data_IF_311406935183
#
_entry.id   IF_311406935183
#
_cell.length_a   1.000
_cell.length_b   1.000
_cell.length_c   1.000
_cell.angle_alpha   90.00
_cell.angle_beta   90.00
_cell.angle_gamma   90.00
#
_symmetry.space_group_name_H-M   'P 1'
#
loop_
_entity.id
_entity.type
_entity.pdbx_description
1 polymer ?
#
# COMPACT_ATOMS: atom_id res chain seq x y z
N UNK A 1 -32.02 4.86 1.96
CA UNK A 1 -30.69 4.05 2.19
C UNK A 1 -29.98 4.50 1.40
N UNK A 2 -28.72 4.34 1.91
CA UNK A 2 -27.32 4.63 0.49
C UNK A 2 -27.43 2.98 -0.21
N UNK A 3 -27.32 3.69 -1.46
CA UNK A 3 -27.52 2.44 -2.19
C UNK A 3 -26.43 2.04 -2.78
N UNK A 4 -24.97 1.52 -2.90
CA UNK A 4 -23.87 0.99 -3.41
C UNK A 4 -23.78 0.39 -4.85
N UNK A 5 -23.89 0.51 -5.85
CA UNK A 5 -24.12 -0.13 -6.95
C UNK A 5 -22.09 -0.33 -7.73
N UNK A 6 -21.41 -1.15 -7.48
CA UNK A 6 -20.40 -1.29 -8.29
C UNK A 6 -20.48 -2.79 -9.42
N UNK A 7 -20.36 -2.11 -10.49
CA UNK A 7 -20.03 -2.73 -11.87
C UNK A 7 -18.67 -3.19 -12.36
N UNK A 8 -17.82 -3.89 -12.34
CA UNK A 8 -16.66 -4.26 -13.09
C UNK A 8 -17.04 -4.59 -14.31
N UNK A 9 -16.21 -4.69 -15.03
CA UNK A 9 -15.71 -5.54 -16.92
C UNK A 9 -14.82 -5.84 -16.95
N UNK A 10 -13.91 -6.84 -16.94
CA UNK A 10 -12.42 -7.14 -17.66
C UNK A 10 -13.03 -6.96 -19.35
N UNK A 11 -12.10 -6.25 -19.73
CA UNK A 11 -12.31 -5.99 -21.55
C UNK A 11 -11.46 -7.57 -21.91
N UNK A 12 -12.64 -8.95 -23.05
CA UNK A 12 -12.28 -9.67 -23.71
C UNK A 12 -10.77 -9.74 -24.12
N UNK A 13 -9.97 -10.51 -24.13
CA UNK A 13 -8.86 -10.90 -24.92
C UNK A 13 -8.61 -12.41 -24.65
N UNK A 14 -7.72 -12.61 -26.07
CA UNK A 14 -7.29 -14.06 -26.53
C UNK A 14 -6.17 -13.79 -27.15
N UNK A 15 -5.44 -14.27 -26.19
CA UNK A 15 -3.88 -14.45 -26.74
C UNK A 15 -3.49 -15.96 -27.75
N UNK A 16 -3.90 -16.55 -27.74
CA UNK A 16 -4.46 -17.84 -28.49
C UNK A 16 -4.53 -18.92 -27.43
N UNK A 17 -3.16 -19.70 -27.09
CA UNK A 17 -3.79 -20.72 -25.49
C UNK A 17 -4.66 -19.97 -24.58
N UNK A 18 -4.16 -18.46 -24.03
CA UNK A 18 -4.65 -17.72 -22.76
C UNK A 18 -6.04 -16.52 -23.80
N UNK A 19 -6.77 -17.16 -22.80
CA UNK A 19 -8.28 -16.06 -22.96
C UNK A 19 -8.79 -15.80 -22.01
N UNK A 20 -9.74 -14.72 -21.95
CA UNK A 20 -10.75 -14.08 -20.79
C UNK A 20 -11.72 -13.40 -21.45
N UNK A 21 -13.08 -13.64 -21.22
CA UNK A 21 -14.42 -13.64 -22.19
C UNK A 21 -15.17 -13.28 -21.20
N UNK A 22 -16.25 -11.93 -21.36
CA UNK A 22 -17.17 -12.04 -20.87
C UNK A 22 -17.15 -11.44 -18.89
N UNK A 23 -15.96 -11.19 -18.87
CA UNK A 23 -15.57 -11.36 -17.12
C UNK A 23 -16.42 -10.33 -16.65
N UNK A 24 -17.07 -9.91 -15.74
CA UNK A 24 -18.12 -9.11 -15.16
C UNK A 24 -18.17 -9.12 -13.62
N UNK A 25 -17.95 -8.37 -12.97
CA UNK A 25 -18.49 -8.33 -11.34
C UNK A 25 -19.48 -7.15 -11.19
N UNK A 26 -20.98 -7.75 -10.50
CA UNK A 26 -22.34 -6.73 -10.49
C UNK A 26 -22.17 -6.59 -9.11
N UNK A 27 -22.16 -6.08 -7.96
CA UNK A 27 -22.12 -5.71 -6.80
C UNK A 27 -23.53 -5.03 -6.18
N UNK A 28 -23.80 -5.13 -5.94
CA UNK A 28 -25.37 -4.16 -5.11
C UNK A 28 -25.49 -4.28 -4.05
N UNK A 29 -24.92 -3.24 -3.07
CA UNK A 29 -25.49 -3.53 -1.46
C UNK A 29 -26.87 -2.53 -1.50
N UNK A 30 -27.72 -3.43 -1.22
CA UNK A 30 -29.30 -2.47 -0.68
C UNK A 30 -29.81 -3.02 0.57
N UNK A 31 -30.40 -2.78 1.28
CA UNK A 31 -31.68 -2.78 2.03
C UNK A 31 -32.67 -3.55 1.99
N UNK A 32 -32.90 -4.12 0.62
CA UNK A 32 -33.90 -5.08 0.01
C UNK A 32 -33.39 -5.97 -0.11
N UNK A 33 -33.82 -7.14 -1.00
CA UNK A 33 -33.92 -8.12 -1.75
C UNK A 33 -33.22 -8.32 -3.17
N UNK A 34 -32.95 -6.88 -3.13
CA UNK A 34 -32.27 -6.86 -4.41
C UNK A 34 -30.82 -6.84 -4.20
N UNK A 35 -30.38 -6.77 -2.97
CA UNK A 35 -29.02 -6.83 -2.52
C UNK A 35 -28.43 -8.30 -3.44
N UNK A 36 -27.57 -7.95 -4.18
CA UNK A 36 -26.43 -9.23 -5.05
C UNK A 36 -25.04 -8.81 -5.03
N UNK A 37 -24.01 -10.04 -5.05
CA UNK A 37 -23.14 -9.98 -5.75
C UNK A 37 -23.16 -11.04 -6.91
N UNK A 38 -23.09 -10.43 -8.19
CA UNK A 38 -22.59 -11.61 -9.25
C UNK A 38 -21.40 -11.72 -10.41
N UNK A 39 -20.82 -12.61 -10.39
CA UNK A 39 -19.53 -12.94 -10.60
C UNK A 39 -19.52 -13.97 -12.14
N UNK A 40 -19.45 -13.60 -13.24
CA UNK A 40 -19.59 -14.34 -14.36
C UNK A 40 -18.56 -14.30 -15.77
N UNK A 41 -17.69 -15.27 -15.96
CA UNK A 41 -16.63 -14.90 -16.66
C UNK A 41 -16.18 -16.43 -17.54
N UNK A 42 -15.47 -16.20 -18.51
CA UNK A 42 -14.97 -17.87 -19.29
C UNK A 42 -13.70 -17.66 -19.24
N UNK A 43 -12.82 -18.20 -19.23
CA UNK A 43 -11.13 -18.44 -19.63
C UNK A 43 -10.94 -19.85 -20.52
N UNK A 44 -9.97 -19.65 -20.98
CA UNK A 44 -9.50 -20.51 -21.99
C UNK A 44 -7.46 -21.03 -21.73
N UNK A 45 -7.46 -22.31 -21.68
CA UNK A 45 -6.14 -22.20 -21.43
C UNK A 45 -5.62 -23.62 -22.15
N UNK A 46 -5.08 -23.33 -23.53
CA UNK A 46 -4.78 -24.21 -24.66
C UNK A 46 -6.22 -24.68 -24.66
N UNK A 47 -6.79 -26.03 -24.94
CA UNK A 47 -7.67 -26.97 -25.12
C UNK A 47 -8.53 -26.82 -23.86
N UNK A 48 -8.32 -26.00 -22.78
CA UNK A 48 -9.29 -26.28 -21.92
C UNK A 48 -10.42 -24.60 -21.56
N UNK A 49 -11.14 -25.12 -21.63
CA UNK A 49 -12.28 -23.79 -21.46
C UNK A 49 -12.94 -24.14 -19.89
N UNK A 50 -13.05 -23.10 -19.48
CA UNK A 50 -13.93 -22.72 -17.89
C UNK A 50 -14.80 -21.91 -18.00
N UNK A 51 -15.75 -21.91 -17.75
CA UNK A 51 -16.96 -21.02 -17.57
C UNK A 51 -17.32 -20.83 -15.77
N UNK A 52 -17.18 -19.91 -15.01
CA UNK A 52 -17.70 -19.68 -14.06
C UNK A 52 -18.96 -18.31 -13.43
N UNK A 53 -20.15 -19.00 -13.44
CA UNK A 53 -21.11 -18.09 -13.36
C UNK A 53 -21.15 -18.38 -11.51
N UNK A 54 -21.24 -17.11 -10.88
CA UNK A 54 -21.96 -17.05 -9.53
C UNK A 54 -22.75 -15.90 -9.53
N UNK A 55 -24.11 -16.13 -8.89
CA UNK A 55 -25.24 -15.82 -8.23
C UNK A 55 -25.00 -15.85 -7.13
N UNK A 56 -25.18 -14.74 -6.24
CA UNK A 56 -25.44 -14.55 -4.92
C UNK A 56 -26.41 -13.40 -4.44
N UNK A 57 -27.80 -13.45 -3.89
CA UNK A 57 -28.42 -12.50 -3.42
C UNK A 57 -29.03 -12.71 -2.26
N UNK A 58 -29.76 -12.01 -1.72
CA UNK A 58 -30.62 -12.08 0.02
C UNK A 58 -31.03 -13.39 0.16
N UNK A 59 -31.89 -14.70 -0.88
CA UNK A 59 -32.47 -15.75 -0.34
C UNK A 59 -31.34 -16.64 -1.30
N UNK A 60 -30.46 -16.75 -1.83
CA UNK A 60 -30.05 -17.99 -2.93
C UNK A 60 -28.40 -17.41 -3.35
N UNK A 61 -27.48 -18.47 -2.84
CA UNK A 61 -26.24 -18.17 -3.35
C UNK A 61 -26.46 -19.61 -4.85
N UNK A 62 -25.97 -19.26 -6.30
CA UNK A 62 -26.05 -20.17 -7.12
C UNK A 62 -24.06 -20.22 -7.82
N UNK A 63 -23.95 -21.06 -7.08
CA UNK A 63 -22.37 -21.25 -8.21
C UNK A 63 -22.36 -22.51 -9.41
N UNK A 64 -22.20 -22.13 -10.64
CA UNK A 64 -21.93 -22.92 -11.48
C UNK A 64 -20.66 -23.20 -12.22
N UNK A 65 -19.93 -24.01 -12.49
CA UNK A 65 -18.83 -24.09 -13.67
C UNK A 65 -18.56 -24.70 -14.17
N UNK A 66 -17.99 -24.90 -15.40
CA UNK A 66 -18.02 -25.56 -16.81
C UNK A 66 -16.63 -25.66 -17.16
N UNK A 67 -15.91 -26.82 -17.11
CA UNK A 67 -15.20 -27.45 -17.69
C UNK A 67 -14.97 -28.19 -18.83
N UNK A 68 -14.33 -27.96 -20.29
CA UNK A 68 -14.27 -28.45 -21.42
C UNK A 68 -13.13 -28.93 -21.66
N UNK A 69 -12.49 -29.65 -22.12
CA UNK A 69 -10.92 -30.10 -22.53
C UNK A 69 -11.34 -30.64 -23.94
N UNK A 70 -10.71 -29.59 -25.39
CA UNK A 70 -10.77 -30.37 -26.50
C UNK A 70 -11.84 -31.34 -26.73
N UNK A 71 -13.38 -31.59 -26.28
CA UNK A 71 -13.94 -32.32 -26.83
C UNK A 71 -14.22 -33.48 -26.02
N UNK A 72 -13.41 -33.85 -24.89
CA UNK A 72 -13.01 -35.30 -24.72
C UNK A 72 -13.53 -35.43 -23.34
N UNK A 73 -13.51 -34.45 -22.47
CA UNK A 73 -14.05 -34.38 -21.43
C UNK A 73 -14.99 -33.08 -21.47
N UNK A 74 -16.59 -33.24 -20.34
CA UNK A 74 -16.68 -31.72 -20.05
C UNK A 74 -17.24 -32.35 -18.64
N UNK A 75 -16.93 -31.31 -17.39
CA UNK A 75 -17.44 -31.68 -16.07
C UNK A 75 -18.46 -30.02 -15.94
N UNK A 76 -19.64 -30.02 -15.53
CA UNK A 76 -20.01 -29.15 -15.36
C UNK A 76 -20.55 -29.35 -13.39
N UNK A 77 -20.25 -28.23 -12.47
CA UNK A 77 -20.16 -28.36 -11.13
C UNK A 77 -21.62 -27.57 -11.09
N UNK A 78 -22.86 -27.59 -10.55
CA UNK A 78 -23.49 -26.86 -10.06
C UNK A 78 -23.76 -26.66 -8.59
N UNK A 79 -24.03 -25.32 -7.91
CA UNK A 79 -23.85 -25.74 -6.41
C UNK A 79 -25.35 -24.55 -6.45
N UNK A 80 -25.93 -24.84 -5.18
CA UNK A 80 -27.18 -24.04 -4.96
C UNK A 80 -27.48 -23.77 -3.94
N UNK A 81 -27.43 -22.88 -2.86
CA UNK A 81 -27.94 -22.97 -1.57
C UNK A 81 -28.94 -22.07 -1.38
N UNK A 82 -30.09 -22.43 -0.76
CA UNK A 82 -31.09 -21.27 0.04
C UNK A 82 -30.22 -20.46 1.07
N UNK A 83 -30.23 -19.12 1.12
CA UNK A 83 -29.94 -18.46 2.54
C UNK A 83 -31.21 -18.49 3.39
N UNK A 84 -31.52 -19.53 4.30
CA UNK A 84 -32.51 -19.40 5.09
C UNK A 84 -31.27 -19.65 6.26
N UNK A 85 -31.91 -20.33 7.27
CA UNK A 85 -31.61 -20.40 8.46
C UNK A 85 -31.25 -21.21 8.91
N UNK A 86 -31.57 -22.76 7.92
CA UNK A 86 -30.88 -23.49 7.35
C UNK A 86 -30.14 -23.51 5.92
N UNK A 87 -28.66 -23.57 6.51
CA UNK A 87 -28.45 -23.85 4.65
C UNK A 87 -28.17 -25.14 3.88
N UNK A 88 -29.08 -25.63 2.89
CA UNK A 88 -29.12 -26.64 2.36
C UNK A 88 -28.46 -26.60 0.92
N UNK A 89 -27.64 -27.05 0.95
CA UNK A 89 -26.63 -27.27 -0.57
C UNK A 89 -27.39 -28.19 -1.24
N UNK A 90 -27.02 -28.08 -2.96
CA UNK A 90 -27.56 -29.06 -3.83
C UNK A 90 -26.12 -29.13 -4.54
N UNK A 91 -25.14 -29.97 -4.74
CA UNK A 91 -24.14 -30.18 -5.94
C UNK A 91 -24.56 -30.81 -6.85
N UNK A 92 -24.33 -30.94 -7.95
CA UNK A 92 -24.54 -31.65 -9.46
C UNK A 92 -23.63 -31.12 -9.83
N UNK A 93 -22.66 -32.84 -9.77
CA UNK A 93 -21.76 -32.88 -10.74
C UNK A 93 -21.61 -33.64 -11.90
N UNK A 94 -21.73 -33.31 -13.01
CA UNK A 94 -21.88 -34.30 -14.40
C UNK A 94 -20.20 -34.18 -14.61
N UNK A 95 -19.90 -35.59 -14.71
CA UNK A 95 -19.09 -35.57 -16.22
C UNK A 95 -19.42 -36.19 -17.05
N UNK A 96 -18.96 -35.44 -18.41
CA UNK A 96 -18.99 -36.84 -19.47
C UNK A 96 -17.73 -36.31 -20.59
N UNK A 97 -17.52 -38.02 -20.72
CA UNK A 97 -16.34 -38.40 -21.00
C UNK A 97 -16.73 -39.98 -22.28
N UNK A 98 -16.28 -38.58 -23.68
CA UNK A 98 -16.19 -39.37 -24.63
C UNK A 98 -15.07 -39.98 -25.27
N UNK A 99 -13.88 -40.86 -24.35
CA UNK A 99 -13.24 -41.02 -24.19
C UNK A 99 -12.93 -42.39 -25.67
N UNK A 100 -13.83 -43.21 -25.07
CA UNK A 100 -13.85 -44.52 -26.04
C UNK A 100 -13.61 -44.40 -27.74
N UNK A 101 -14.50 -43.49 -28.16
CA UNK A 101 -14.86 -43.21 -29.59
C UNK A 101 -13.48 -42.56 -30.16
N UNK A 102 -12.70 -41.66 -29.40
CA UNK A 102 -11.19 -41.10 -28.91
C UNK A 102 -10.11 -42.36 -29.12
N UNK A 103 -10.34 -43.10 -28.21
CA UNK A 103 -9.35 -43.70 -27.62
C UNK A 103 -8.92 -44.99 -28.48
N UNK A 104 -9.62 -45.56 -29.44
CA UNK A 104 -9.51 -46.89 -30.44
C UNK A 104 -8.43 -45.86 -31.83
N UNK A 105 -8.58 -44.64 -32.11
CA UNK A 105 -7.97 -45.03 -33.26
C UNK A 105 -6.51 -43.94 -33.17
N UNK A 106 -6.00 -43.33 -31.89
CA UNK A 106 -5.17 -42.27 -31.94
C UNK A 106 -4.24 -42.31 -30.18
N UNK A 107 -4.94 -43.04 -29.86
CA UNK A 107 -3.80 -42.92 -28.04
C UNK A 107 -3.18 -42.64 -27.87
N UNK A 108 -2.68 -43.69 -27.93
CA UNK A 108 -1.29 -44.03 -26.96
C UNK A 108 0.06 -43.18 -27.67
N UNK A 109 -0.15 -42.09 -28.88
CA UNK A 109 0.63 -41.05 -29.64
C UNK A 109 0.32 -40.10 -28.69
N UNK A 110 -1.01 -39.54 -29.12
CA UNK A 110 -1.39 -38.34 -28.35
C UNK A 110 -2.03 -37.84 -26.76
N UNK A 111 -2.16 -38.80 -26.37
CA UNK A 111 -1.96 -39.17 -24.96
C UNK A 111 -0.32 -39.12 -24.25
N UNK A 112 0.62 -39.61 -24.88
CA UNK A 112 1.97 -39.09 -24.62
C UNK A 112 2.64 -37.79 -24.96
N UNK A 113 1.93 -37.17 -26.09
CA UNK A 113 2.21 -35.97 -26.72
C UNK A 113 1.39 -35.00 -25.96
N UNK A 114 0.34 -35.27 -24.89
CA UNK A 114 -0.22 -34.55 -24.25
C UNK A 114 -0.05 -34.65 -23.11
N UNK A 115 0.37 -35.93 -22.41
CA UNK A 115 1.39 -35.52 -21.38
C UNK A 115 2.85 -34.94 -21.05
N UNK A 116 3.07 -35.06 -22.02
CA UNK A 116 4.51 -34.14 -22.36
C UNK A 116 3.98 -32.61 -22.52
N UNK A 117 2.85 -32.21 -23.17
CA UNK A 117 2.43 -31.15 -23.23
C UNK A 117 2.15 -30.43 -21.86
N UNK A 118 1.77 -31.40 -21.01
CA UNK A 118 0.69 -30.52 -19.72
C UNK A 118 2.03 -30.87 -18.83
N UNK A 119 3.49 -31.29 -18.70
CA UNK A 119 4.34 -31.13 -18.02
C UNK A 119 4.99 -29.91 -18.68
N UNK A 120 5.18 -29.75 -20.14
CA UNK A 120 5.71 -28.37 -20.29
C UNK A 120 4.90 -27.31 -20.26
N UNK A 121 3.54 -27.30 -19.91
CA UNK A 121 2.82 -26.34 -19.49
C UNK A 121 2.70 -26.14 -18.00
N UNK A 122 2.78 -26.85 -17.28
CA UNK A 122 3.27 -26.59 -15.70
C UNK A 122 4.57 -25.99 -15.50
N UNK A 123 5.94 -27.05 -16.44
CA UNK A 123 7.15 -25.72 -16.59
C UNK A 123 7.15 -24.75 -16.46
N UNK A 124 6.33 -24.56 -17.56
CA UNK A 124 6.10 -22.87 -17.81
C UNK A 124 5.09 -21.97 -17.00
N UNK A 125 4.12 -22.58 -16.22
CA UNK A 125 3.42 -22.04 -15.25
C UNK A 125 4.18 -22.04 -13.75
N UNK A 126 5.05 -23.02 -13.77
CA UNK A 126 6.20 -22.90 -12.29
C UNK A 126 6.89 -21.65 -12.58
N UNK A 127 7.57 -21.59 -14.18
CA UNK A 127 8.32 -20.58 -14.21
C UNK A 127 7.77 -18.87 -13.95
N UNK A 128 6.70 -19.14 -14.72
CA UNK A 128 5.75 -17.44 -14.57
C UNK A 128 5.35 -16.97 -13.03
N UNK A 129 5.55 -18.06 -11.96
CA UNK A 129 4.87 -18.22 -10.96
C UNK A 129 6.51 -17.78 -9.95
N UNK A 130 7.53 -18.48 -10.47
CA UNK A 130 8.87 -17.76 -10.07
C UNK A 130 9.19 -16.18 -10.31
N UNK A 131 9.04 -15.97 -11.64
CA UNK A 131 8.80 -14.98 -12.41
C UNK A 131 8.07 -13.73 -11.60
N UNK A 132 7.10 -14.22 -11.03
CA UNK A 132 5.93 -13.20 -10.24
C UNK A 132 6.86 -13.23 -8.75
N UNK A 133 7.11 -13.96 -8.11
CA UNK A 133 7.87 -14.11 -6.97
C UNK A 133 9.30 -13.21 -6.81
N UNK A 134 9.79 -13.06 -7.98
CA UNK A 134 10.95 -12.46 -7.93
C UNK A 134 10.64 -10.75 -8.46
N UNK A 135 9.57 -10.76 -8.76
CA UNK A 135 9.26 -8.83 -9.17
C UNK A 135 8.50 -8.90 -8.17
N UNK A 136 7.85 -9.71 -7.29
CA UNK A 136 7.22 -9.23 -5.64
C UNK A 136 8.59 -8.86 -4.87
N UNK A 137 9.31 -9.71 -4.78
CA UNK A 137 10.76 -9.26 -4.18
C UNK A 137 11.53 -8.37 -4.44
N UNK A 138 11.82 -7.72 -5.81
CA UNK A 138 12.04 -6.73 -6.07
C UNK A 138 11.39 -5.56 -5.66
N UNK A 139 9.58 -5.38 -5.72
CA UNK A 139 9.09 -4.63 -5.40
C UNK A 139 9.16 -4.26 -4.07
N UNK A 140 9.41 -5.32 -3.22
CA UNK A 140 9.27 -5.00 -1.81
C UNK A 140 11.02 -4.65 -1.48
N UNK A 141 11.56 -4.60 -2.17
CA UNK A 141 13.57 -4.03 -2.05
C UNK A 141 13.12 -2.49 -2.24
N UNK A 142 12.45 -2.21 -3.59
CA UNK A 142 12.03 -0.99 -3.85
C UNK A 142 11.41 -0.07 -2.76
N UNK A 143 10.37 -0.57 -2.26
CA UNK A 143 9.41 -0.20 -0.95
C UNK A 143 10.59 0.15 -0.19
N UNK A 144 11.48 -0.49 0.40
CA UNK A 144 12.46 -0.89 1.30
C UNK A 144 13.14 0.57 1.23
N UNK A 145 13.98 0.87 0.27
CA UNK A 145 14.79 1.73 -0.85
C UNK A 145 13.80 3.04 -0.70
N UNK A 146 12.79 3.34 -0.92
CA UNK A 146 11.62 4.81 -0.81
C UNK A 146 11.56 5.07 0.57
N UNK A 147 11.30 4.09 1.21
CA UNK A 147 11.46 4.23 3.07
C UNK A 147 12.62 5.16 3.55
N UNK A 148 13.72 3.89 2.94
CA UNK A 148 14.74 5.23 3.59
C UNK A 148 15.28 6.19 2.88
N UNK A 149 14.89 6.58 1.96
CA UNK A 149 14.79 8.13 1.03
C UNK A 149 14.04 8.79 1.95
N UNK A 150 13.13 8.67 2.17
CA UNK A 150 12.01 9.51 3.31
C UNK A 150 12.78 10.20 4.27
N UNK A 151 12.76 8.95 4.82
CA UNK A 151 13.17 8.65 6.70
C UNK A 151 14.37 10.11 6.14
N UNK A 152 15.81 9.29 5.32
CA UNK A 152 17.06 10.19 5.45
C UNK A 152 16.73 11.85 4.74
N UNK A 153 15.16 11.89 3.98
CA UNK A 153 14.65 13.21 3.69
C UNK A 153 14.67 14.27 4.70
N UNK A 154 13.83 13.52 5.62
CA UNK A 154 12.86 13.67 6.87
C UNK A 154 14.25 14.25 8.33
N UNK A 155 15.21 13.68 8.05
CA UNK A 155 16.10 13.77 8.92
C UNK A 155 17.16 14.76 8.48
N UNK A 156 17.24 15.10 6.95
CA UNK A 156 18.15 16.33 6.66
C UNK A 156 17.33 17.23 6.95
N UNK A 157 15.72 17.65 6.33
CA UNK A 157 14.98 18.71 7.55
C UNK A 157 14.94 19.03 8.61
N UNK A 158 15.00 17.77 9.48
CA UNK A 158 15.14 18.10 11.08
C UNK A 158 16.58 18.69 11.74
N UNK A 159 17.84 18.27 10.92
CA UNK A 159 18.81 18.60 11.02
C UNK A 159 18.81 19.95 10.36
N UNK A 160 18.28 20.94 9.37
CA UNK A 160 18.07 21.76 8.75
C UNK A 160 17.57 22.66 10.05
N UNK A 161 16.49 22.69 10.56
CA UNK A 161 15.50 22.93 11.12
C UNK A 161 16.29 23.74 12.53
N UNK A 162 17.20 22.56 13.25
CA UNK A 162 17.91 22.51 14.38
C UNK A 162 18.94 23.29 14.24
N UNK A 163 19.69 23.43 12.84
CA UNK A 163 20.91 24.74 12.68
C UNK A 163 20.09 25.72 12.73
N UNK A 164 18.91 26.41 11.79
CA UNK A 164 18.36 27.64 12.14
C UNK A 164 18.32 28.18 13.38
N UNK A 165 17.57 26.72 14.36
CA UNK A 165 17.55 27.48 15.83
C UNK A 165 18.50 27.78 16.80
N UNK A 166 19.82 27.12 16.06
CA UNK A 166 21.10 26.93 16.99
C UNK A 166 21.70 28.32 16.70
N UNK A 167 21.32 28.73 14.95
CA UNK A 167 21.97 30.23 14.80
C UNK A 167 21.07 31.52 15.40
N UNK A 168 19.76 31.54 15.49
CA UNK A 168 19.19 32.23 15.99
C UNK A 168 19.48 32.63 17.82
N UNK A 169 19.28 31.37 18.20
CA UNK A 169 19.77 31.50 19.79
C UNK A 169 20.91 32.14 19.68
N UNK A 170 21.50 31.47 19.04
CA UNK A 170 23.71 32.46 18.94
C UNK A 170 23.67 34.10 18.48
N UNK A 171 22.77 34.21 17.77
CA UNK A 171 22.17 35.50 17.23
C UNK A 171 21.44 36.71 18.60
N UNK A 172 20.55 36.04 19.08
CA UNK A 172 20.10 36.06 20.47
C UNK A 172 21.10 37.00 21.49
N UNK A 173 21.95 35.78 21.84
CA UNK A 173 22.74 35.98 22.62
C UNK A 173 23.85 37.58 22.29
N UNK A 174 24.11 37.54 21.06
CA UNK A 174 25.09 38.44 20.64
C UNK A 174 24.21 39.83 20.85
N UNK A 175 23.15 39.76 20.48
CA UNK A 175 22.07 41.01 20.37
C UNK A 175 22.49 41.47 22.28
N UNK A 176 21.60 40.49 22.93
CA UNK A 176 21.65 40.17 24.40
C UNK A 176 23.39 41.11 25.27
N UNK A 177 24.36 40.45 24.50
CA UNK A 177 25.74 40.66 24.92
C UNK A 177 25.71 42.71 24.61
N UNK A 178 25.49 42.63 23.12
CA UNK A 178 25.50 44.20 22.96
C UNK A 178 24.52 45.09 23.18
N UNK A 179 23.75 44.89 23.83
CA UNK A 179 22.34 45.69 24.30
C UNK A 179 23.24 45.73 25.92
N UNK A 180 23.87 44.86 26.46
CA UNK A 180 24.04 44.84 27.93
C UNK A 180 25.65 45.79 27.83
N UNK A 181 26.20 45.85 26.61
CA UNK A 181 27.13 47.17 26.30
C UNK A 181 26.91 48.11 26.07
N UNK A 182 25.67 48.30 25.65
CA UNK A 182 25.49 49.65 25.03
C UNK A 182 24.73 50.58 26.90
N UNK A 183 24.13 49.92 27.14
CA UNK A 183 23.47 50.25 28.62
C UNK A 183 24.73 50.54 29.27
N UNK A 184 25.37 49.62 29.43
CA UNK A 184 27.00 50.20 30.79
C UNK A 184 27.58 51.32 30.15
N UNK A 185 27.38 51.80 28.52
CA UNK A 185 28.77 52.73 28.02
C UNK A 185 27.50 53.82 28.06
N UNK A 186 26.06 54.00 27.92
CA UNK A 186 25.20 54.94 28.17
C UNK A 186 25.18 55.40 29.64
N UNK A 187 25.34 54.36 30.50
CA UNK A 187 25.77 54.51 31.92
C UNK A 187 26.73 55.57 32.00
N UNK A 188 27.80 55.28 31.42
CA UNK A 188 29.34 55.54 31.52
C UNK A 188 29.52 57.12 31.49
N UNK A 189 28.31 57.50 30.24
CA UNK A 189 28.12 58.66 29.72
C UNK A 189 27.44 59.58 30.75
N UNK A 190 26.39 59.17 32.00
CA UNK A 190 25.65 60.20 32.41
C UNK A 190 26.29 60.85 33.48
N UNK A 191 28.06 60.12 34.08
CA UNK A 191 28.35 61.19 34.83
C UNK A 191 29.44 62.28 33.88
N UNK A 192 29.65 62.01 32.60
CA UNK A 192 30.41 62.68 31.89
C UNK A 192 29.46 64.04 31.51
N UNK A 193 28.15 63.88 31.08
CA UNK A 193 27.18 64.55 30.63
C UNK A 193 27.10 65.90 31.78
N UNK A 194 26.99 65.06 33.26
CA UNK A 194 26.84 65.82 34.41
C UNK A 194 27.82 66.88 34.88
N UNK A 195 28.62 66.46 34.33
CA UNK A 195 30.08 67.38 34.38
C UNK A 195 30.50 68.42 33.10
N UNK A 196 30.23 68.03 32.23
CA UNK A 196 30.22 69.10 30.87
C UNK A 196 29.50 70.17 31.21
N UNK A 197 27.73 69.81 31.51
CA UNK A 197 26.82 70.70 31.86
C UNK A 197 27.27 71.59 33.17
N UNK A 198 27.39 70.87 34.27
CA UNK A 198 28.13 71.80 34.82
C UNK A 198 29.41 72.68 34.81
N UNK A 199 30.33 72.00 34.41
CA UNK A 199 31.65 72.85 33.64
C UNK A 199 30.99 73.81 32.78
N UNK A 200 29.87 74.13 31.57
CA UNK A 200 29.22 74.98 31.25
C UNK A 200 28.78 76.32 32.21
N UNK A 201 27.89 75.82 33.07
CA UNK A 201 27.16 76.59 34.04
C UNK A 201 28.33 77.56 34.65
N UNK A 202 29.20 76.80 34.97
CA UNK A 202 30.64 77.29 35.89
C UNK A 202 31.24 78.75 34.74
N UNK A 203 31.15 78.52 33.66
CA UNK A 203 31.89 79.26 32.17
C UNK A 203 30.85 80.45 32.38
N UNK A 204 29.65 80.09 32.01
CA UNK A 204 28.62 81.18 31.55
C UNK A 204 28.29 82.01 32.77
N UNK A 205 29.08 81.54 34.08
CA UNK A 205 28.33 82.54 35.42
C UNK A 205 29.70 83.21 35.42
N UNK A 206 30.54 82.31 35.08
CA UNK A 206 32.49 83.23 34.87
C UNK A 206 32.34 84.96 34.16
N UNK A 207 31.66 84.92 33.29
CA UNK A 207 31.35 85.46 31.68
C UNK A 207 30.45 86.55 31.80
N UNK A 208 29.51 86.15 32.80
CA UNK A 208 28.69 87.37 32.90
C UNK A 208 29.17 88.00 34.17
N UNK A 209 30.06 87.34 35.31
CA UNK A 209 31.09 87.72 36.16
C UNK A 209 31.43 88.96 35.90
N UNK A 210 32.48 88.93 34.43
CA UNK A 210 33.73 89.59 33.63
C UNK A 210 32.84 90.08 32.84
N UNK A 211 32.00 90.41 32.22
CA UNK A 211 30.92 91.37 31.79
C UNK A 211 30.24 92.57 32.71
N UNK A 212 30.01 92.58 33.89
CA UNK A 212 29.63 93.22 35.10
C UNK A 212 30.72 93.54 36.05
N UNK A 213 31.99 93.33 36.01
CA UNK A 213 32.63 93.53 36.83
C UNK A 213 33.34 95.16 36.46
N UNK A 214 34.09 95.78 37.31
CA UNK A 214 34.66 97.31 37.06
C UNK A 214 35.53 97.02 36.40
N UNK A 215 36.57 98.23 36.12
CA UNK A 215 37.37 97.96 34.89
C UNK A 215 38.77 97.35 35.71
N UNK A 216 39.13 97.70 36.55
CA UNK A 216 40.17 96.96 37.87
C UNK A 216 39.91 95.95 37.84
N UNK A 217 39.03 95.24 38.00
CA UNK A 217 38.55 93.90 38.34
C UNK A 217 38.16 92.42 36.63
N UNK A 218 38.24 93.44 36.03
CA UNK A 218 37.89 92.92 34.09
C UNK A 218 39.71 91.86 34.25
N UNK A 219 40.61 92.28 34.35
CA UNK A 219 41.79 91.49 34.61
C UNK A 219 41.85 90.26 35.28
N UNK A 220 41.85 90.36 36.19
CA UNK A 220 41.26 88.49 37.00
C UNK A 220 40.12 88.13 36.89
N UNK A 221 39.33 88.78 36.28
CA UNK A 221 37.70 87.75 36.19
C UNK A 221 38.07 86.98 34.63
N UNK A 222 38.61 87.76 33.40
CA UNK A 222 38.73 87.13 32.55
C UNK A 222 39.82 86.01 32.50
N UNK A 223 40.95 85.81 33.30
CA UNK A 223 41.88 85.19 33.63
C UNK A 223 40.74 83.40 34.18
N UNK A 224 39.88 84.23 35.36
CA UNK A 224 39.27 82.91 35.80
C UNK A 224 38.07 82.29 34.37
N UNK A 225 37.63 83.26 33.86
CA UNK A 225 36.95 82.96 32.67
C UNK A 225 37.35 81.75 31.83
N UNK A 226 38.27 82.52 31.42
CA UNK A 226 39.28 81.44 30.77
C UNK A 226 39.75 80.37 31.22
N UNK A 227 39.98 80.02 32.59
CA UNK A 227 40.46 78.92 33.39
C UNK A 227 39.13 77.88 32.82
N UNK A 228 37.61 78.32 33.41
CA UNK A 228 36.53 77.87 33.49
C UNK A 228 35.90 77.47 31.96
N UNK A 229 36.89 78.12 31.03
CA UNK A 229 35.97 77.53 29.45
C UNK A 229 37.14 76.60 29.44
N UNK A 230 38.33 76.68 29.92
CA UNK A 230 39.24 75.57 29.29
C UNK A 230 38.75 74.18 29.55
N UNK A 231 37.94 74.10 31.10
CA UNK A 231 37.47 73.48 32.37
C UNK A 231 36.14 72.47 31.00
N UNK A 232 35.22 73.54 31.24
CA UNK A 232 34.56 72.74 29.89
C UNK A 232 34.60 72.83 28.62
N UNK A 233 35.51 72.60 28.39
CA UNK A 233 36.10 72.34 26.49
C UNK A 233 36.52 70.88 26.90
N UNK A 234 37.64 71.16 28.08
CA UNK A 234 37.88 69.53 28.37
C UNK A 234 36.44 68.43 28.92
N UNK A 235 35.78 68.92 29.36
CA UNK A 235 34.94 68.23 29.86
C UNK A 235 33.95 67.47 28.77
N UNK A 236 34.07 68.29 27.88
CA UNK A 236 33.21 68.36 26.78
C UNK A 236 34.10 67.26 25.61
N UNK A 237 35.09 67.51 25.93
CA UNK A 237 35.77 66.60 24.76
C UNK A 237 36.04 65.22 25.22
N UNK A 238 35.76 65.11 26.53
CA UNK A 238 35.77 63.65 27.30
C UNK A 238 34.44 63.01 26.90
N UNK A 239 33.57 63.79 26.95
CA UNK A 239 32.00 63.36 26.50
C UNK A 239 31.86 63.09 25.51
N UNK A 240 32.03 64.04 24.15
CA UNK A 240 32.21 63.47 23.05
C UNK A 240 33.51 62.16 22.39
N UNK A 241 34.60 62.36 22.69
CA UNK A 241 35.25 60.96 23.08
C UNK A 241 34.08 59.56 23.30
N UNK A 242 34.07 60.01 24.55
CA UNK A 242 32.85 58.31 25.28
C UNK A 242 31.97 58.20 24.55
N UNK A 243 31.55 59.43 23.61
CA UNK A 243 29.84 58.89 22.91
C UNK A 243 30.13 58.89 21.28
N UNK A 244 31.20 58.92 20.70
CA UNK A 244 31.89 58.19 19.34
C UNK A 244 31.90 57.07 19.83
N UNK A 245 32.79 56.04 21.19
CA UNK A 245 31.85 54.31 21.04
C UNK A 245 30.40 53.97 21.09
N UNK A 246 29.55 54.70 21.86
CA UNK A 246 28.22 54.39 21.13
C UNK A 246 27.76 54.19 19.52
N UNK A 247 28.25 55.53 19.10
CA UNK A 247 28.29 55.71 17.29
C UNK A 247 28.72 54.40 16.92
N UNK A 248 29.72 53.84 17.32
CA UNK A 248 30.21 52.52 16.46
C UNK A 248 29.52 51.32 16.81
N UNK A 249 28.74 50.94 18.02
CA UNK A 249 27.77 50.21 18.84
C UNK A 249 26.63 49.99 18.18
N UNK A 250 25.97 51.49 17.73
CA UNK A 250 24.71 51.14 17.34
C UNK A 250 24.47 50.67 16.12
N UNK A 251 25.24 50.43 14.95
CA UNK A 251 25.12 49.75 13.36
C UNK A 251 25.55 48.73 13.57
N UNK A 252 26.32 47.84 14.64
CA UNK A 252 26.64 46.82 14.80
C UNK A 252 25.38 45.55 15.24
N UNK A 253 24.76 46.99 16.49
CA UNK A 253 23.50 46.18 16.84
C UNK A 253 22.59 46.17 15.84
N UNK A 254 21.93 47.02 15.55
CA UNK A 254 21.23 47.30 13.96
C UNK A 254 21.37 45.78 13.17
N UNK A 255 22.50 45.34 12.73
CA UNK A 255 23.04 44.42 11.67
C UNK A 255 22.56 43.56 12.47
N UNK A 256 22.84 42.87 13.78
CA UNK A 256 22.83 41.92 14.17
C UNK A 256 21.12 41.95 14.16
N UNK A 257 20.25 42.69 14.59
CA UNK A 257 19.10 42.15 14.79
C UNK A 257 18.27 42.12 13.37
N UNK A 258 18.78 42.92 12.61
CA UNK A 258 18.49 42.38 10.96
C UNK A 258 18.63 40.96 10.43
N UNK A 259 19.65 40.63 10.59
CA UNK A 259 20.11 39.12 10.56
C UNK A 259 19.44 37.93 11.31
N UNK A 260 18.84 38.50 12.94
CA UNK A 260 17.99 38.23 13.56
C UNK A 260 16.96 37.69 12.88
N UNK A 261 16.39 39.01 12.51
CA UNK A 261 14.75 38.55 12.01
C UNK A 261 15.04 37.89 10.45
N UNK A 262 16.16 38.26 9.95
CA UNK A 262 16.26 37.53 8.50
C UNK A 262 16.11 35.94 8.57
N UNK A 263 16.80 35.48 10.13
CA UNK A 263 17.48 34.13 10.30
C UNK A 263 15.47 33.79 11.00
N UNK A 264 14.54 34.48 11.67
CA UNK A 264 13.35 34.04 11.86
C UNK A 264 12.82 33.74 10.86
N UNK A 265 12.22 34.52 9.37
CA UNK A 265 11.89 34.55 8.92
C UNK A 265 12.41 33.46 8.12
N UNK A 266 13.28 32.87 8.08
CA UNK A 266 13.64 31.65 7.26
C UNK A 266 13.77 30.19 8.09
N UNK A 267 13.32 30.56 9.05
CA UNK A 267 13.16 29.16 10.36
C UNK A 267 11.66 29.14 10.49
N UNK A 268 10.49 30.30 9.76
CA UNK A 268 9.26 29.51 10.16
C UNK A 268 8.70 28.27 9.35
N UNK A 269 9.07 28.94 8.18
CA UNK A 269 9.10 28.07 6.70
C UNK A 269 9.32 26.46 7.20
N UNK A 270 10.34 26.81 7.50
CA UNK A 270 11.69 25.19 7.03
C UNK A 270 10.83 24.65 8.33
N UNK A 271 10.57 25.08 9.65
CA UNK A 271 9.77 24.34 10.69
C UNK A 271 8.51 23.81 10.28
N UNK A 272 7.83 24.80 9.59
CA UNK A 272 6.51 24.25 9.31
C UNK A 272 6.33 22.92 7.95
N UNK A 273 7.37 23.46 7.09
CA UNK A 273 7.90 22.23 6.01
C UNK A 273 7.92 20.48 6.71
N UNK A 274 8.98 20.87 7.49
CA UNK A 274 9.29 19.40 8.43
C UNK A 274 8.25 19.17 9.08
N UNK A 275 7.24 19.83 10.15
CA UNK A 275 6.17 19.78 10.45
C UNK A 275 5.38 18.71 9.69
N UNK A 276 4.95 19.65 8.77
CA UNK A 276 4.09 18.80 7.36
C UNK A 276 4.80 17.26 7.39
N UNK A 277 6.30 17.31 6.86
CA UNK A 277 6.62 15.97 6.57
C UNK A 277 6.45 14.91 7.92
N UNK A 278 6.48 15.40 8.84
CA UNK A 278 6.54 14.51 9.90
C UNK A 278 4.83 13.51 10.30
N UNK A 279 3.98 14.69 9.85
CA UNK A 279 2.70 14.48 10.32
C UNK A 279 2.16 13.09 9.42
N UNK A 280 2.76 13.33 7.94
CA UNK A 280 2.32 12.44 6.96
C UNK A 280 2.65 10.95 7.19
N UNK A 281 2.28 9.68 7.07
CA UNK A 281 3.04 8.36 7.45
C UNK A 281 4.07 8.31 6.01
N UNK A 282 5.17 7.74 6.73
CA UNK A 282 6.10 7.16 5.47
C UNK A 282 5.52 6.38 4.27
N UNK A 283 4.28 5.51 4.58
CA UNK A 283 3.74 4.74 3.88
C UNK A 283 2.73 5.18 2.60
N UNK A 284 2.36 6.47 3.16
CA UNK A 284 1.35 7.93 2.73
C UNK A 284 2.68 8.75 1.69
N UNK A 285 3.65 8.38 1.81
CA UNK A 285 4.43 9.23 0.80
C UNK A 285 4.56 9.01 -0.73
N UNK A 286 3.94 9.60 -1.82
CA UNK A 286 3.75 9.24 -2.85
C UNK A 286 4.55 8.37 -3.77
N UNK A 287 5.79 8.66 -3.64
CA UNK A 287 6.81 7.85 -4.48
C UNK A 287 6.63 6.37 -3.16
N UNK A 288 6.64 6.19 -2.15
CA UNK A 288 6.23 4.85 -1.48
C UNK A 288 4.64 4.19 -1.86
N UNK A 289 3.69 5.17 -2.11
CA UNK A 289 2.07 4.45 -1.50
C UNK A 289 2.12 3.82 -2.84
N UNK A 290 2.80 4.47 -4.33
CA UNK A 290 2.60 3.88 -5.69
C UNK A 290 3.31 2.62 -5.51
N UNK A 291 4.34 2.06 -4.87
CA UNK A 291 5.35 1.35 -4.88
C UNK A 291 4.21 -0.30 -3.94
N UNK A 292 3.60 0.31 -3.31
CA UNK A 292 3.06 -0.70 -2.38
C UNK A 292 1.85 -1.08 -2.92
N UNK A 293 0.76 0.08 -3.81
CA UNK A 293 -0.10 -0.56 -4.63
C UNK A 293 0.38 -1.58 -5.66
N UNK A 294 0.92 -1.28 -6.30
CA UNK A 294 1.75 -2.19 -7.33
C UNK A 294 2.16 -3.46 -6.64
N UNK A 295 3.12 -3.60 -5.49
CA UNK A 295 3.37 -4.92 -4.60
C UNK A 295 2.31 -5.62 -4.12
N UNK A 296 1.25 -4.59 -3.97
CA UNK A 296 -0.53 -5.57 -3.53
C UNK A 296 -1.36 -6.03 -4.80
N UNK A 297 -0.67 -5.40 -5.75
CA UNK A 297 -1.67 -5.94 -7.19
C UNK A 297 -0.42 -7.08 -7.47
N UNK A 298 0.75 -6.80 -7.71
CA UNK A 298 1.54 -8.38 -7.58
C UNK A 298 1.41 -9.45 -7.16
N UNK A 299 1.42 -9.27 -5.69
CA UNK A 299 1.35 -10.70 -4.67
C UNK A 299 -0.34 -10.99 -4.95
N UNK A 300 -1.82 -10.26 -5.22
CA UNK A 300 -3.21 -10.92 -5.43
C UNK A 300 -3.03 -11.95 -6.89
N UNK A 301 -2.21 -11.02 -7.96
CA UNK A 301 -1.75 -11.94 -9.14
C UNK A 301 -1.30 -13.24 -8.77
N UNK A 302 -0.23 -13.37 -7.85
CA UNK A 302 0.85 -14.26 -7.26
C UNK A 302 -0.16 -15.33 -7.16
N UNK A 303 -0.97 -14.92 -6.12
CA UNK A 303 -1.70 -15.90 -4.99
C UNK A 303 -2.89 -16.14 -6.23
N UNK A 304 -3.68 -15.92 -6.64
CA UNK A 304 -4.49 -16.48 -7.79
C UNK A 304 -3.23 -17.50 -8.75
N UNK A 305 -2.59 -17.14 -9.67
CA UNK A 305 -1.84 -17.63 -10.24
C UNK A 305 -1.30 -18.99 -9.59
N UNK A 306 -0.73 -19.27 -7.63
CA UNK A 306 -0.49 -20.23 -7.38
C UNK A 306 -2.08 -21.20 -6.96
N UNK A 307 -2.94 -20.55 -6.65
CA UNK A 307 -4.35 -21.25 -6.53
C UNK A 307 -4.70 -21.68 -7.97
N UNK A 308 -4.73 -21.34 -8.83
CA UNK A 308 -5.26 -22.01 -9.71
C UNK A 308 -4.11 -23.33 -10.33
N UNK A 309 -2.70 -23.32 -10.19
CA UNK A 309 -1.72 -24.31 -10.30
C UNK A 309 -1.66 -25.44 -9.20
N UNK A 310 -2.27 -24.64 -8.06
CA UNK A 310 -2.30 -25.92 -7.37
C UNK A 310 -4.04 -26.86 -7.37
N UNK A 311 -4.86 -26.22 -7.94
CA UNK A 311 -6.31 -26.30 -8.26
C UNK A 311 -6.32 -27.46 -9.51
N UNK A 312 -5.62 -26.68 -10.39
CA UNK A 312 -5.41 -27.83 -11.58
C UNK A 312 -4.37 -29.23 -11.42
N UNK A 313 -3.33 -28.79 -10.99
CA UNK A 313 -2.46 -29.60 -10.71
C UNK A 313 -2.83 -30.75 -9.74
N UNK A 314 -3.74 -31.05 -8.91
CA UNK A 314 -3.91 -31.90 -8.21
C UNK A 314 -5.29 -33.10 -8.95
N UNK A 315 -5.99 -32.34 -9.97
CA UNK A 315 -7.39 -33.00 -10.87
C UNK A 315 -6.80 -33.20 -11.60
N UNK A 316 -5.29 -32.04 -12.41
CA UNK A 316 -4.94 -33.08 -13.60
C UNK A 316 -4.49 -34.13 -13.39
N UNK A 317 -3.27 -34.44 -12.14
CA UNK A 317 -2.25 -35.78 -12.02
C UNK A 317 -3.16 -36.41 -11.75
N UNK A 318 -4.12 -36.12 -10.98
CA UNK A 318 -5.44 -37.50 -10.48
C UNK A 318 -5.63 -38.02 -12.12
N UNK A 319 -6.28 -37.44 -12.54
CA UNK A 319 -7.25 -37.83 -14.01
C UNK A 319 -5.94 -37.90 -14.68
N UNK A 320 -4.77 -37.35 -14.74
CA UNK A 320 -3.54 -38.23 -15.58
C UNK A 320 -3.45 -39.96 -15.19
N UNK A 321 -3.22 -40.23 -13.98
CA UNK A 321 -3.17 -41.28 -13.27
C UNK A 321 -4.33 -42.46 -13.66
N UNK A 322 -5.31 -42.13 -13.45
CA UNK A 322 -6.60 -42.32 -13.63
C UNK A 322 -6.91 -43.31 -15.15
N UNK A 323 -6.31 -42.22 -15.93
CA UNK A 323 -6.13 -42.38 -17.18
C UNK A 323 -4.96 -42.88 -17.80
N UNK A 324 -3.34 -42.96 -17.22
CA UNK A 324 -2.65 -44.26 -17.75
C UNK A 324 -2.83 -45.62 -17.42
N UNK A 325 -3.73 -45.42 -16.07
CA UNK A 325 -3.81 -46.73 -15.49
C UNK A 325 -5.29 -47.69 -16.63
N UNK A 326 -6.48 -46.83 -16.73
CA UNK A 326 -7.20 -47.39 -17.80
C UNK A 326 -6.63 -47.80 -19.48
N UNK A 327 -5.65 -46.73 -19.64
CA UNK A 327 -5.04 -46.94 -21.10
C UNK A 327 -4.03 -48.39 -20.75
N UNK A 328 -3.52 -48.62 -19.77
CA UNK A 328 -3.02 -49.84 -19.33
C UNK A 328 -3.55 -51.04 -19.19
N UNK A 329 -5.08 -51.01 -19.18
CA UNK A 329 -5.91 -52.16 -18.79
C UNK A 329 -7.40 -52.09 -19.59
N UNK A 330 -7.31 -51.40 -20.62
CA UNK A 330 -8.24 -50.96 -21.43
C UNK A 330 -8.32 -52.20 -22.89
N UNK A 331 -9.06 -53.08 -22.79
CA UNK A 331 -10.04 -53.81 -24.08
C UNK A 331 -11.40 -53.31 -23.74
N UNK A 332 -12.17 -52.73 -24.26
CA UNK A 332 -13.57 -53.19 -24.35
C UNK A 332 -14.23 -53.24 -22.99
N UNK A 333 -13.74 -53.73 -21.69
CA UNK A 333 -14.87 -55.00 -20.90
C UNK A 333 -15.87 -53.19 -19.93
N UNK A 334 -15.14 -51.92 -19.50
CA UNK A 334 -15.85 -50.91 -18.77
C UNK A 334 -15.53 -49.61 -19.45
N UNK A 335 -16.41 -48.99 -19.71
CA UNK A 335 -16.54 -47.36 -19.73
C UNK A 335 -17.21 -46.60 -19.08
N UNK A 336 -17.01 -45.59 -18.24
CA UNK A 336 -17.97 -44.56 -17.34
C UNK A 336 -18.24 -43.53 -18.82
N UNK A 337 -19.48 -43.36 -19.06
CA UNK A 337 -19.99 -42.53 -20.11
C UNK A 337 -20.25 -40.84 -19.60
N UNK A 338 -21.20 -40.97 -18.16
CA UNK A 338 -21.32 -40.05 -17.15
C UNK A 338 -21.38 -40.16 -15.41
N UNK A 339 -21.11 -39.77 -14.60
CA UNK A 339 -21.46 -39.72 -13.67
C UNK A 339 -22.00 -38.40 -13.03
N UNK A 340 -23.34 -38.22 -12.50
CA UNK A 340 -23.57 -37.59 -10.74
C UNK A 340 -24.07 -37.48 -10.02
N UNK A 341 -23.27 -37.00 -9.21
CA UNK A 341 -23.55 -37.44 -7.67
C UNK A 341 -24.15 -35.66 -7.48
N UNK A 342 -25.32 -36.12 -6.12
CA UNK A 342 -26.21 -35.42 -5.44
C UNK A 342 -26.47 -36.34 -4.35
N UNK A 343 -26.27 -34.91 -3.37
CA UNK A 343 -26.15 -34.51 -2.42
C UNK A 343 -26.71 -33.54 -1.70
N UNK A 344 -27.30 -33.33 -0.27
CA UNK A 344 -27.63 -32.46 0.50
C UNK A 344 -26.45 -32.30 1.54
N UNK A 345 -26.14 -31.01 1.62
CA UNK A 345 -24.95 -30.82 2.92
C UNK A 345 -25.07 -31.12 4.23
N UNK A 346 -26.29 -30.78 4.81
CA UNK A 346 -26.55 -31.09 6.12
C UNK A 346 -26.76 -32.53 6.36
N UNK A 347 -27.17 -33.26 4.89
CA UNK A 347 -27.52 -34.84 5.06
C UNK A 347 -26.51 -35.13 5.39
N UNK A 348 -25.61 -34.94 4.16
CA UNK A 348 -23.91 -35.29 4.45
C UNK A 348 -23.40 -35.12 5.37
N UNK A 349 -23.20 -34.26 6.05
CA UNK A 349 -22.50 -33.83 7.26
C UNK A 349 -22.53 -34.48 8.19
N UNK A 350 -24.27 -35.11 8.20
CA UNK A 350 -24.78 -36.01 9.18
C UNK A 350 -24.79 -37.27 9.09
N UNK A 351 -23.73 -37.95 7.90
CA UNK A 351 -23.61 -39.19 7.83
C UNK A 351 -24.90 -39.45 6.88
N UNK A 352 -24.99 -38.72 6.22
CA UNK A 352 -26.67 -39.49 5.42
C UNK A 352 -25.86 -39.24 3.39
N UNK A 353 -26.81 -39.76 3.31
CA UNK A 353 -26.35 -40.82 1.56
C UNK A 353 -26.39 -39.70 0.67
N UNK A 354 -25.08 -39.76 -0.34
CA UNK A 354 -25.10 -39.33 -1.48
C UNK A 354 -25.76 -40.56 -2.54
N UNK A 355 -26.52 -39.45 -3.36
CA UNK A 355 -26.93 -40.27 -4.66
C UNK A 355 -25.73 -39.88 -5.50
N UNK A 356 -25.46 -41.44 -6.43
CA UNK A 356 -24.13 -41.48 -7.56
C UNK A 356 -25.07 -41.83 -8.63
N UNK A 357 -25.20 -41.20 -9.61
CA UNK A 357 -26.25 -42.02 -11.01
C UNK A 357 -25.07 -42.08 -12.13
N UNK A 358 -24.61 -43.21 -12.35
CA UNK A 358 -23.88 -43.60 -13.50
C UNK A 358 -24.28 -44.57 -14.80
N UNK A 359 -23.76 -43.81 -15.71
CA UNK A 359 -24.13 -44.06 -16.89
C UNK A 359 -22.80 -44.71 -17.61
N UNK A 360 -22.65 -45.85 -17.66
CA UNK A 360 -21.58 -46.94 -17.42
C UNK A 360 -21.83 -47.54 -18.96
N UNK A 361 -21.01 -47.83 -20.03
CA UNK A 361 -20.80 -49.03 -21.11
C UNK A 361 -20.54 -50.13 -20.69
N UNK A 362 -20.82 -51.00 -20.53
CA UNK A 362 -20.13 -52.63 -20.34
C UNK A 362 -20.15 -53.59 -21.51
N UNK A 363 -19.16 -53.93 -21.87
CA UNK A 363 -19.45 -54.71 -23.27
C UNK A 363 -19.75 -54.02 -24.67
N UNK A 364 -20.07 -52.54 -24.54
CA UNK A 364 -21.03 -51.78 -25.82
C UNK A 364 -22.52 -51.66 -25.60
N UNK A 365 -22.86 -52.44 -24.63
CA UNK A 365 -24.01 -51.98 -24.06
C UNK A 365 -24.07 -51.05 -23.00
N UNK A 366 -25.26 -49.92 -23.17
CA UNK A 366 -24.93 -48.91 -22.08
C UNK A 366 -26.17 -49.55 -21.09
N UNK A 367 -25.74 -48.97 -19.79
CA UNK A 367 -26.44 -49.12 -18.00
C UNK A 367 -26.37 -47.86 -17.82
N UNK A 368 -27.27 -47.75 -17.06
CA UNK A 368 -27.66 -46.95 -15.85
C UNK A 368 -27.82 -47.31 -14.70
N UNK A 369 -26.60 -46.77 -13.63
CA UNK A 369 -26.41 -47.20 -11.88
C UNK A 369 -27.16 -46.54 -11.04
N UNK A 370 -27.97 -46.70 -10.31
CA UNK A 370 -28.19 -45.77 -9.10
C UNK A 370 -27.55 -46.28 -7.86
N UNK A 371 -26.37 -45.88 -6.99
CA UNK A 371 -25.71 -46.27 -5.94
C UNK A 371 -26.31 -44.89 -4.79
N UNK A 372 -26.50 -45.41 -3.83
CA UNK A 372 -26.53 -44.70 -2.57
C UNK A 372 -25.71 -44.83 -1.37
N UNK A 373 -24.55 -44.49 -1.27
CA UNK A 373 -23.37 -43.96 -0.01
C UNK A 373 -23.62 -43.40 1.13
N UNK A 374 -23.40 -43.66 2.03
CA UNK A 374 -23.26 -42.62 3.11
C UNK A 374 -21.83 -41.81 3.11
N UNK A 375 -21.50 -40.76 3.76
CA UNK A 375 -20.29 -40.12 3.55
C UNK A 375 -19.02 -41.00 4.29
N UNK A 376 -19.41 -41.67 5.55
CA UNK A 376 -18.82 -42.86 5.76
C UNK A 376 -18.15 -44.37 4.77
N UNK A 377 -19.25 -44.27 4.75
CA UNK A 377 -19.18 -45.58 3.40
C UNK A 377 -17.94 -44.88 2.15
N UNK A 378 -18.40 -43.80 1.64
CA UNK A 378 -17.82 -43.12 0.40
C UNK A 378 -16.31 -43.01 1.32
N UNK A 379 -16.28 -42.70 2.45
CA UNK A 379 -14.63 -42.75 2.86
C UNK A 379 -14.30 -43.94 3.47
N UNK A 380 -14.84 -45.01 3.19
CA UNK A 380 -14.16 -46.19 3.48
C UNK A 380 -14.03 -47.02 1.89
N UNK A 381 -14.62 -46.02 1.27
CA UNK A 381 -14.40 -46.64 -0.86
C UNK A 381 -15.58 -47.84 -0.85
N UNK A 382 -16.27 -47.83 0.16
CA UNK A 382 -17.95 -48.70 -0.20
C UNK A 382 -18.42 -48.51 -1.47
N UNK A 383 -18.32 -47.21 -1.94
CA UNK A 383 -19.18 -47.02 -2.58
C UNK A 383 -18.41 -47.50 -3.95
N UNK A 384 -17.27 -47.95 -4.31
CA UNK A 384 -16.44 -48.81 -4.99
C UNK A 384 -16.75 -50.66 -5.25
N UNK A 385 -17.24 -50.74 -4.31
CA UNK A 385 -17.74 -52.09 -3.86
C UNK A 385 -19.03 -52.50 -4.22
N UNK A 386 -20.24 -51.60 -4.18
CA UNK A 386 -20.92 -51.27 -4.34
C UNK A 386 -21.60 -51.11 -5.75
N UNK A 387 -20.52 -49.97 -6.78
CA UNK A 387 -20.62 -50.16 -7.65
C UNK A 387 -20.17 -51.43 -8.52
N UNK A 388 -18.98 -52.44 -8.19
CA UNK A 388 -18.26 -53.59 -8.67
C UNK A 388 -19.53 -54.64 -8.73
N UNK A 389 -20.09 -54.89 -7.19
CA UNK A 389 -21.40 -55.93 -6.75
C UNK A 389 -22.78 -55.46 -8.41
N UNK A 390 -23.27 -53.92 -8.36
CA UNK A 390 -24.16 -53.48 -8.90
C UNK A 390 -23.51 -53.97 -10.81
N UNK A 391 -22.22 -54.20 -11.12
CA UNK A 391 -21.85 -54.54 -12.08
C UNK A 391 -21.87 -56.36 -12.25
N UNK A 392 -21.53 -56.64 -11.56
CA UNK A 392 -21.31 -57.84 -11.39
C UNK A 392 -23.03 -59.06 -11.42
N UNK A 393 -24.09 -58.40 -10.83
CA UNK A 393 -25.16 -58.38 -11.39
C UNK A 393 -25.43 -57.91 -12.53
N UNK A 394 -25.04 -57.43 -13.15
CA UNK A 394 -25.49 -56.89 -14.68
C UNK A 394 -24.85 -57.64 -15.49
N UNK A 395 -23.46 -58.44 -15.17
CA UNK A 395 -22.61 -59.44 -16.58
C UNK A 395 -23.57 -60.62 -15.93
#
# INVERSE_FOLDING_TARGET
SPMLNLKGRIADFDLGPVGLRGCQVDIKLATTRDAHFRLHGASKLAIVHKSIDLDANATRVTFATSDRVGGVYESDMRFQSAISNRPSWDMTVRFKNDFSRTLEQDFSRRALAWAKGVERDFAKAKGSIDGAQRKVSGLETQVAAARRQVQGDRRRMAAGVHAKEKRISSLDKQVQSLEKQLRKKQDSLKPLDKAAKSAKKAWEKAKRATANGSLLEKGPLKVAEGAKWTAYKSAKAAYDVASGALRELNPKLNKLRAERVAAQAQYGPAKLAYEAAVRVPVDVDPRVAGLIGAMATARATLTAAKAAVSGTGTAVAAAGRVTAWAARNSGNVLALDSASFGAKLDSYLRGGRVGVDLAVRLMGQRRSLQLHASSREIAQGKLFESLWQALEKSL
#
